data_IF_781747491054
#
_entry.id   IF_781747491054
#
_cell.length_a   1.000
_cell.length_b   1.000
_cell.length_c   1.000
_cell.angle_alpha   90.00
_cell.angle_beta   90.00
_cell.angle_gamma   90.00
#
_symmetry.space_group_name_H-M   'P 1'
#
loop_
_entity.id
_entity.type
_entity.pdbx_description
1 polymer ?
#
# COMPACT_ATOMS: atom_id res chain seq x y z
N UNK A 1 -38.51 -8.50 -35.03
CA UNK A 1 -37.42 -7.92 -34.28
C UNK A 1 -36.40 -8.77 -34.18
N UNK A 2 -35.08 -8.43 -34.40
CA UNK A 2 -33.90 -8.94 -34.85
C UNK A 2 -33.51 -9.02 -33.85
N UNK A 3 -33.36 -9.33 -32.48
CA UNK A 3 -32.41 -9.54 -31.39
C UNK A 3 -31.11 -10.01 -31.76
N UNK A 4 -30.07 -8.61 -31.50
CA UNK A 4 -28.60 -8.76 -31.48
C UNK A 4 -28.31 -9.47 -30.35
N UNK A 5 -27.60 -10.68 -30.66
CA UNK A 5 -26.73 -11.15 -29.44
C UNK A 5 -25.63 -10.51 -29.40
N UNK A 6 -25.36 -10.03 -28.30
CA UNK A 6 -23.49 -9.59 -28.36
C UNK A 6 -22.94 -10.88 -27.39
N UNK A 7 -22.31 -11.56 -28.09
CA UNK A 7 -21.63 -12.13 -27.58
C UNK A 7 -20.45 -11.45 -26.85
N UNK A 8 -20.49 -11.06 -25.58
CA UNK A 8 -19.23 -10.46 -24.44
C UNK A 8 -18.58 -11.66 -23.73
N UNK A 9 -17.34 -11.39 -24.10
CA UNK A 9 -16.19 -12.09 -23.05
C UNK A 9 -17.13 -11.60 -21.48
N UNK A 10 -17.49 -12.40 -20.32
CA UNK A 10 -17.33 -11.87 -19.31
C UNK A 10 -16.36 -11.53 -18.51
N UNK A 11 -15.05 -12.16 -18.91
CA UNK A 11 -14.31 -11.17 -18.33
C UNK A 11 -13.36 -10.11 -18.49
N UNK A 12 -13.85 -9.55 -19.99
CA UNK A 12 -13.41 -8.51 -20.41
C UNK A 12 -14.29 -7.11 -19.81
N UNK A 13 -15.70 -7.57 -19.55
CA UNK A 13 -16.67 -6.55 -19.04
C UNK A 13 -16.24 -6.80 -17.55
N UNK A 14 -15.79 -7.53 -17.05
CA UNK A 14 -15.27 -7.23 -15.50
C UNK A 14 -13.99 -6.23 -15.44
N UNK A 15 -12.97 -6.68 -16.36
CA UNK A 15 -11.67 -5.96 -16.64
C UNK A 15 -11.95 -3.87 -16.86
N UNK A 16 -13.68 -4.12 -17.90
CA UNK A 16 -13.67 -2.63 -18.22
C UNK A 16 -14.61 -1.97 -16.68
N UNK A 17 -15.35 -2.75 -15.75
CA UNK A 17 -15.92 -2.22 -14.73
C UNK A 17 -14.52 -2.18 -13.45
N UNK A 18 -13.94 -2.62 -13.13
CA UNK A 18 -12.70 -2.53 -12.86
C UNK A 18 -11.77 -1.54 -13.47
N UNK A 19 -11.62 -0.79 -14.56
CA UNK A 19 -11.05 -0.21 -15.00
C UNK A 19 -12.02 1.10 -14.33
N UNK A 20 -12.94 1.24 -14.81
CA UNK A 20 -14.18 2.12 -14.42
C UNK A 20 -14.18 2.64 -13.32
N UNK A 21 -13.90 1.73 -12.18
CA UNK A 21 -14.45 1.75 -10.47
C UNK A 21 -12.96 2.89 -10.53
N UNK A 22 -11.63 2.62 -11.29
CA UNK A 22 -10.00 3.34 -10.94
C UNK A 22 -10.26 4.64 -11.45
N UNK A 23 -11.10 4.87 -12.83
CA UNK A 23 -11.27 6.11 -12.76
C UNK A 23 -12.23 7.12 -12.28
N UNK A 24 -13.31 6.35 -11.60
CA UNK A 24 -14.22 7.34 -11.84
C UNK A 24 -14.03 7.64 -10.21
N UNK A 25 -13.54 6.85 -9.32
CA UNK A 25 -13.50 6.60 -7.91
C UNK A 25 -12.12 6.53 -7.12
N UNK A 26 -10.94 6.84 -7.99
CA UNK A 26 -9.60 6.79 -7.19
C UNK A 26 -8.87 8.04 -7.79
N UNK A 27 -9.02 7.77 -9.41
CA UNK A 27 -8.15 8.89 -9.92
C UNK A 27 -8.26 9.85 -9.64
N UNK A 28 -7.35 10.42 -9.70
CA UNK A 28 -7.69 12.55 -8.76
C UNK A 28 -8.24 12.49 -7.40
N UNK A 29 -8.63 11.84 -6.49
CA UNK A 29 -9.49 11.59 -5.21
C UNK A 29 -8.54 11.16 -4.31
N UNK A 30 -7.51 9.94 -4.73
CA UNK A 30 -6.46 9.38 -3.79
C UNK A 30 -5.27 10.02 -4.23
N UNK A 31 -4.23 9.76 -3.39
CA UNK A 31 -2.98 10.18 -3.85
C UNK A 31 -2.13 8.84 -5.01
N UNK A 32 -1.33 9.42 -5.57
CA UNK A 32 -0.88 9.10 -6.93
C UNK A 32 -0.23 7.44 -6.43
N UNK A 33 0.35 7.17 -5.92
CA UNK A 33 0.63 5.58 -5.80
C UNK A 33 -0.36 4.86 -5.63
N UNK A 34 -1.78 5.07 -4.74
CA UNK A 34 -2.92 4.30 -4.95
C UNK A 34 -3.31 4.01 -6.35
N UNK A 35 -3.44 5.24 -7.09
CA UNK A 35 -4.20 5.37 -8.17
C UNK A 35 -2.89 4.90 -9.03
N UNK A 36 -1.61 4.82 -9.41
CA UNK A 36 -0.49 4.12 -10.12
C UNK A 36 -0.42 2.37 -9.71
N UNK A 37 -0.78 1.98 -8.48
CA UNK A 37 -0.95 0.50 -7.90
C UNK A 37 -2.00 -0.30 -8.37
N UNK A 38 -3.21 0.74 -8.89
CA UNK A 38 -4.31 0.06 -9.64
C UNK A 38 -3.92 -0.32 -10.94
N UNK A 39 -3.71 0.65 -11.33
CA UNK A 39 -3.49 0.49 -12.96
C UNK A 39 -2.50 -0.48 -12.98
N UNK A 40 -1.48 -0.52 -12.39
CA UNK A 40 -0.52 -1.60 -12.67
C UNK A 40 -0.73 -2.83 -12.17
N UNK A 41 -1.99 -2.86 -11.52
CA UNK A 41 -2.01 -3.98 -11.02
C UNK A 41 -2.92 -4.73 -11.65
N UNK A 42 -3.93 -3.81 -12.50
CA UNK A 42 -4.99 -4.24 -13.88
C UNK A 42 -4.10 -4.61 -15.00
N UNK A 43 -3.34 -3.81 -15.06
CA UNK A 43 -2.55 -4.44 -16.49
C UNK A 43 -1.89 -5.84 -16.34
N UNK A 44 -1.03 -6.51 -15.34
CA UNK A 44 -0.48 -7.05 -14.88
C UNK A 44 -1.77 -8.62 -14.67
N UNK A 45 -3.11 -8.39 -14.38
CA UNK A 45 -3.96 -9.26 -14.02
C UNK A 45 -4.04 -10.47 -15.37
N UNK A 46 -3.41 -11.40 -14.90
CA UNK A 46 -4.09 -12.58 -15.98
C UNK A 46 -5.31 -12.87 -15.99
N UNK A 47 -6.18 -13.26 -17.07
CA UNK A 47 -7.45 -13.93 -17.18
C UNK A 47 -7.79 -14.96 -15.89
N UNK A 48 -6.20 -16.53 -15.54
CA UNK A 48 -6.13 -17.03 -14.70
C UNK A 48 -6.82 -16.34 -13.28
N UNK A 49 -6.36 -15.39 -13.12
CA UNK A 49 -5.76 -14.28 -11.91
C UNK A 49 -7.19 -13.62 -11.70
N UNK A 50 -7.75 -13.19 -12.94
CA UNK A 50 -9.07 -12.43 -12.80
C UNK A 50 -10.38 -13.54 -12.14
N UNK A 51 -10.10 -14.90 -12.80
CA UNK A 51 -11.00 -15.51 -12.26
C UNK A 51 -10.71 -16.14 -11.36
N UNK A 52 -9.74 -16.31 -10.73
CA UNK A 52 -9.10 -16.76 -8.98
C UNK A 52 -10.04 -15.35 -7.75
N UNK A 53 -9.63 -14.45 -8.52
CA UNK A 53 -10.56 -12.91 -8.10
C UNK A 53 -12.12 -13.07 -7.72
N UNK A 54 -12.76 -13.53 -9.14
CA UNK A 54 -14.22 -13.54 -8.77
C UNK A 54 -14.70 -14.75 -8.13
N UNK A 55 -13.91 -15.41 -8.21
CA UNK A 55 -14.22 -16.82 -6.98
C UNK A 55 -14.15 -16.54 -5.84
N UNK A 56 -13.45 -15.75 -5.49
CA UNK A 56 -12.76 -15.28 -3.92
C UNK A 56 -14.41 -13.93 -3.83
N UNK A 57 -14.31 -12.85 -4.83
CA UNK A 57 -15.75 -12.52 -5.13
C UNK A 57 -17.14 -13.07 -4.44
N UNK A 58 -17.17 -13.87 -5.77
CA UNK A 58 -18.80 -14.80 -5.36
C UNK A 58 -18.63 -15.48 -3.77
N UNK A 59 -17.55 -15.99 -3.18
CA UNK A 59 -17.43 -16.84 -2.12
C UNK A 59 -18.02 -15.77 -1.21
N UNK A 60 -16.95 -14.85 -1.42
CA UNK A 60 -17.22 -13.82 0.16
C UNK A 60 -18.44 -12.98 0.35
N UNK A 61 -19.42 -13.08 -0.94
CA UNK A 61 -20.43 -12.25 -0.64
C UNK A 61 -21.57 -12.98 -1.31
N UNK A 62 -21.52 -13.78 -0.99
CA UNK A 62 -22.92 -15.21 -0.76
C UNK A 62 -23.06 -14.63 -2.53
N UNK A 63 -22.70 -15.18 -3.26
CA UNK A 63 -23.77 -14.90 -5.15
C UNK A 63 -23.26 -15.88 -5.19
N UNK A 64 -25.16 -16.45 -6.19
CA UNK A 64 -24.63 -17.10 -7.05
C UNK A 64 -24.64 -17.22 -8.33
N UNK A 65 -24.49 -15.59 -9.16
CA UNK A 65 -23.97 -15.33 -9.89
C UNK A 65 -23.32 -13.95 -10.27
N UNK A 66 -22.70 -13.29 -10.63
CA UNK A 66 -21.95 -11.97 -11.03
C UNK A 66 -22.75 -11.39 -12.44
N UNK A 67 -23.53 -10.46 -12.02
CA UNK A 67 -24.42 -10.05 -12.67
C UNK A 67 -24.13 -8.31 -13.35
N UNK A 68 -23.06 -7.49 -12.61
CA UNK A 68 -22.76 -6.29 -12.44
C UNK A 68 -24.08 -5.42 -12.70
N UNK A 69 -25.31 -5.70 -12.27
CA UNK A 69 -26.45 -5.02 -12.26
C UNK A 69 -25.92 -3.68 -11.17
N UNK A 70 -25.68 -3.69 -10.34
CA UNK A 70 -24.41 -2.63 -9.60
C UNK A 70 -23.12 -2.36 -10.02
N UNK A 71 -22.80 -1.92 -11.32
CA UNK A 71 -21.57 -2.28 -11.36
C UNK A 71 -20.56 -1.67 -10.47
N UNK A 72 -20.87 -0.33 -9.93
CA UNK A 72 -19.86 0.30 -8.93
C UNK A 72 -19.93 0.10 -7.77
N UNK A 73 -20.96 -0.82 -6.88
CA UNK A 73 -20.78 -1.85 -5.85
C UNK A 73 -19.73 -3.10 -5.97
N UNK A 74 -20.35 -3.36 -7.31
CA UNK A 74 -19.35 -4.91 -7.45
C UNK A 74 -17.86 -4.40 -7.45
N UNK A 75 -17.45 -3.35 -8.17
CA UNK A 75 -16.31 -2.43 -8.74
C UNK A 75 -15.65 -2.34 -7.07
N UNK A 76 -16.78 -1.84 -6.07
CA UNK A 76 -15.59 -1.37 -5.06
C UNK A 76 -15.15 -2.66 -3.81
N UNK A 77 -16.43 -4.02 -3.88
CA UNK A 77 -16.38 -4.57 -3.47
C UNK A 77 -15.18 -5.48 -3.76
N UNK A 78 -14.95 -5.71 -4.99
CA UNK A 78 -13.62 -6.85 -5.81
C UNK A 78 -12.24 -5.85 -5.57
N UNK A 79 -12.68 -4.29 -5.36
CA UNK A 79 -11.64 -3.57 -5.44
C UNK A 79 -11.00 -3.66 -3.42
N UNK A 80 -11.90 -3.92 -2.74
CA UNK A 80 -11.40 -4.22 -1.16
C UNK A 80 -10.77 -5.84 -1.04
N UNK A 81 -11.18 -6.44 -2.04
CA UNK A 81 -10.57 -8.19 -2.02
C UNK A 81 -9.20 -7.34 -2.80
N UNK A 82 -8.94 -6.41 -4.10
CA UNK A 82 -7.60 -6.73 -4.00
C UNK A 82 -6.78 -5.59 -3.33
N UNK A 83 -7.14 -4.94 -2.63
CA UNK A 83 -6.08 -3.91 -1.14
C UNK A 83 -6.02 -5.06 -0.33
N UNK A 84 -6.87 -6.38 -0.16
CA UNK A 84 -6.37 -6.97 0.73
C UNK A 84 -4.82 -8.04 0.58
N UNK A 85 -4.84 -8.22 -0.71
CA UNK A 85 -3.58 -8.75 -1.10
C UNK A 85 -2.24 -8.36 -1.40
N UNK A 86 -1.52 -9.25 -1.31
CA UNK A 86 0.03 -8.98 -0.93
C UNK A 86 0.76 -8.03 -2.12
N UNK A 87 0.59 -8.68 -3.13
CA UNK A 87 1.28 -8.21 -4.02
C UNK A 87 0.75 -6.80 -4.85
N UNK A 88 -0.79 -6.41 -4.42
CA UNK A 88 -1.06 -5.20 -4.54
C UNK A 88 -0.52 -4.19 -3.74
N UNK A 89 -0.51 -4.77 -2.39
CA UNK A 89 0.31 -3.57 -1.60
C UNK A 89 1.35 -2.94 -1.81
N UNK A 90 2.48 -4.15 -2.16
CA UNK A 90 3.72 -4.26 -2.38
C UNK A 90 3.99 -3.13 -3.47
N UNK A 91 3.20 -2.58 -4.57
CA UNK A 91 2.92 -2.34 -5.68
C UNK A 91 2.54 -0.71 -5.37
N UNK A 92 1.60 -0.77 -3.97
CA UNK A 92 1.50 0.62 -3.34
C UNK A 92 2.44 1.05 -2.20
N UNK A 93 3.15 0.36 -2.08
CA UNK A 93 4.55 0.63 -1.32
C UNK A 93 5.59 1.45 -1.99
N UNK A 94 5.62 0.50 -3.50
CA UNK A 94 7.01 0.75 -3.98
C UNK A 94 6.35 2.10 -4.58
N UNK A 95 5.29 2.39 -5.15
CA UNK A 95 5.04 3.76 -5.60
C UNK A 95 5.05 4.70 -4.45
N UNK A 96 4.80 4.44 -3.34
CA UNK A 96 5.10 5.34 -2.22
C UNK A 96 6.60 5.99 -2.16
N UNK A 97 7.24 4.48 -2.18
CA UNK A 97 9.01 4.89 -2.08
C UNK A 97 9.16 5.92 -3.23
N UNK A 98 8.74 5.84 -4.44
CA UNK A 98 9.07 6.45 -5.50
C UNK A 98 8.40 7.95 -5.55
N UNK A 99 8.36 8.72 -4.30
CA UNK A 99 7.06 9.99 -3.76
C UNK A 99 6.15 9.75 -4.41
N UNK A 100 5.51 9.05 -4.36
CA UNK A 100 4.15 9.54 -5.13
C UNK A 100 2.91 8.98 -3.71
N UNK A 101 3.55 9.44 -2.11
CA UNK A 101 2.39 8.95 -1.30
C UNK A 101 2.28 10.76 -1.29
N UNK A 102 1.25 10.51 -0.11
CA UNK A 102 0.98 11.77 0.70
C UNK A 102 1.74 13.03 0.32
N UNK A 103 2.72 12.61 1.03
CA UNK A 103 3.68 13.59 1.47
C UNK A 103 5.15 13.64 0.33
N UNK A 104 4.94 12.44 -0.37
CA UNK A 104 6.04 12.42 -0.85
C UNK A 104 7.62 11.55 0.14
N UNK A 105 7.30 11.27 1.15
CA UNK A 105 8.08 10.91 1.97
C UNK A 105 7.79 10.13 3.16
N UNK A 106 8.43 9.72 3.64
CA UNK A 106 7.76 8.45 4.90
C UNK A 106 9.29 7.41 5.15
N UNK A 107 9.28 6.66 6.37
CA UNK A 107 9.94 5.36 6.94
C UNK A 107 9.43 4.34 6.49
N UNK A 108 10.11 3.30 5.86
CA UNK A 108 9.41 1.80 5.06
C UNK A 108 10.04 1.38 6.91
N UNK A 109 9.02 0.73 7.15
CA UNK A 109 9.32 -0.38 8.67
C UNK A 109 9.82 -1.43 8.04
N UNK A 110 11.22 -2.38 7.51
CA UNK A 110 11.26 -3.58 6.72
C UNK A 110 10.52 -4.90 7.09
N UNK A 111 10.74 -5.11 8.49
CA UNK A 111 9.93 -5.88 9.33
C UNK A 111 8.33 -6.05 9.04
N UNK A 112 7.75 -5.19 9.03
CA UNK A 112 6.44 -5.30 8.96
C UNK A 112 6.07 -5.31 7.50
N UNK A 113 6.85 -4.79 6.60
CA UNK A 113 6.35 -4.16 5.63
C UNK A 113 5.53 -2.82 5.21
N UNK A 114 5.66 -2.05 6.17
CA UNK A 114 4.85 -0.83 6.15
C UNK A 114 5.28 0.04 5.99
N UNK A 115 4.89 1.18 5.08
CA UNK A 115 5.00 2.41 4.91
C UNK A 115 4.64 3.65 5.55
N UNK A 116 4.89 4.15 6.59
CA UNK A 116 4.84 5.71 7.07
C UNK A 116 4.80 6.85 6.78
N UNK A 117 3.73 7.43 6.16
CA UNK A 117 4.47 8.55 5.39
C UNK A 117 4.58 9.50 6.65
N UNK A 118 5.29 10.68 6.47
CA UNK A 118 5.54 11.66 7.26
C UNK A 118 5.95 13.13 6.63
N UNK A 119 6.03 14.36 7.84
CA UNK A 119 6.38 15.46 6.96
C UNK A 119 7.63 15.63 6.96
N UNK A 120 7.89 17.03 6.12
CA UNK A 120 9.35 17.27 5.67
C UNK A 120 10.13 17.20 7.39
N UNK A 121 11.60 17.05 7.18
CA UNK A 121 12.14 17.21 8.59
C UNK A 121 11.58 15.86 9.97
N UNK A 122 10.60 15.40 9.40
CA UNK A 122 9.64 14.25 10.35
C UNK A 122 10.28 12.93 10.47
N UNK A 123 11.00 12.66 9.82
CA UNK A 123 11.69 10.98 9.95
C UNK A 123 11.97 10.36 11.06
N UNK A 124 12.48 11.11 11.70
CA UNK A 124 13.12 10.78 13.33
C UNK A 124 11.97 10.45 13.80
N UNK A 125 11.08 11.41 14.19
CA UNK A 125 9.70 11.66 14.77
C UNK A 125 8.81 10.56 14.34
N UNK A 126 8.76 10.11 13.38
CA UNK A 126 8.20 8.91 12.91
C UNK A 126 8.73 7.52 13.21
N UNK A 127 10.03 7.40 13.23
CA UNK A 127 10.71 6.08 13.44
C UNK A 127 10.22 6.20 15.36
N UNK A 128 10.57 7.01 16.08
CA UNK A 128 10.22 7.17 17.36
C UNK A 128 8.59 7.04 17.65
N UNK A 129 7.49 7.31 17.02
CA UNK A 129 6.66 7.21 17.24
C UNK A 129 5.65 5.21 16.50
N UNK A 130 6.86 4.62 15.55
CA UNK A 130 6.72 3.55 15.18
C UNK A 130 7.41 2.36 16.40
N UNK A 131 8.49 2.52 16.77
CA UNK A 131 8.63 1.86 18.24
C UNK A 131 8.00 1.98 18.89
N UNK A 132 7.47 3.52 19.48
CA UNK A 132 6.50 3.14 20.78
C UNK A 132 5.25 2.52 20.40
N UNK A 133 4.70 2.37 19.08
CA UNK A 133 4.08 1.14 19.29
C UNK A 133 4.20 0.11 18.73
N UNK A 134 5.21 -0.44 17.70
CA UNK A 134 5.60 -1.83 16.79
C UNK A 134 6.56 -2.64 18.12
N UNK A 135 7.22 -1.33 18.52
CA UNK A 135 8.44 -2.17 19.22
C UNK A 135 8.41 -1.55 20.99
N UNK A 136 7.39 -2.20 21.66
CA UNK A 136 7.44 -1.37 23.01
C UNK A 136 9.00 -1.58 23.63
N UNK A 137 9.67 -2.87 23.66
CA UNK A 137 10.85 -3.51 24.17
C UNK A 137 12.04 -2.04 23.92
N UNK A 138 11.93 -1.26 22.83
CA UNK A 138 12.65 -0.01 22.65
C UNK A 138 12.65 0.73 22.70
N UNK A 139 11.42 1.45 23.29
CA UNK A 139 10.62 2.42 23.72
C UNK A 139 11.28 3.13 24.61
N UNK A 140 11.59 2.22 25.52
CA UNK A 140 11.79 3.53 26.80
C UNK A 140 13.43 3.80 26.73
N UNK A 141 14.09 2.52 26.63
CA UNK A 141 15.53 2.71 25.87
C UNK A 141 16.01 3.88 25.08
N UNK A 142 14.92 3.94 24.14
CA UNK A 142 15.45 4.83 23.23
C UNK A 142 14.90 6.37 23.43
N UNK A 143 13.72 6.94 24.42
CA UNK A 143 13.67 8.07 24.90
C UNK A 143 15.09 7.80 25.78
N UNK A 144 16.04 7.63 26.78
CA UNK A 144 16.72 7.66 27.80
C UNK A 144 17.93 8.18 27.00
N UNK A 145 18.44 7.10 26.28
CA UNK A 145 19.43 7.09 25.47
C UNK A 145 19.84 8.49 24.26
N UNK A 146 17.84 8.80 24.45
CA UNK A 146 18.02 9.88 23.09
C UNK A 146 17.87 11.37 24.02
N UNK A 147 17.71 11.44 25.34
CA UNK A 147 17.90 12.80 26.30
C UNK A 147 19.40 12.39 27.15
N UNK A 148 20.03 11.81 27.62
CA UNK A 148 21.17 11.21 27.85
C UNK A 148 22.79 10.87 27.12
N UNK A 149 22.86 11.33 26.53
CA UNK A 149 24.30 10.80 25.44
C UNK A 149 25.07 10.00 26.08
N UNK A 150 25.73 9.95 27.70
CA UNK A 150 26.57 9.35 28.01
C UNK A 150 25.75 7.72 28.59
N UNK A 151 24.57 7.79 28.19
CA UNK A 151 23.83 6.33 28.69
C UNK A 151 24.37 5.54 27.41
N UNK A 152 24.99 4.60 28.16
CA UNK A 152 25.61 3.47 26.86
C UNK A 152 24.10 1.69 26.99
N UNK A 153 23.84 1.81 27.91
CA UNK A 153 23.40 0.53 28.52
C UNK A 153 21.93 1.22 29.32
N UNK A 154 20.33 0.59 28.94
CA UNK A 154 19.07 0.92 30.05
C UNK A 154 18.12 -0.66 29.13
N UNK A 155 18.32 -1.08 30.90
CA UNK A 155 16.91 -2.37 30.90
C UNK A 155 17.45 -3.56 29.78
N UNK A 156 19.05 -3.71 30.11
CA UNK A 156 19.82 -4.94 29.16
C UNK A 156 19.50 -4.62 27.74
N UNK A 157 19.71 -3.08 27.07
CA UNK A 157 19.65 -3.23 25.73
C UNK A 157 20.84 -1.80 25.72
N UNK A 158 21.93 -2.38 25.20
CA UNK A 158 22.89 -1.22 24.97
C UNK A 158 22.38 -0.07 23.69
N UNK A 159 23.51 0.79 23.05
CA UNK A 159 23.32 1.97 22.31
C UNK A 159 23.73 1.12 21.36
N UNK A 160 24.77 0.73 20.75
CA UNK A 160 24.90 -0.13 19.75
C UNK A 160 23.56 -1.17 19.30
N UNK A 161 23.16 -2.21 20.11
CA UNK A 161 21.99 -2.68 19.95
C UNK A 161 20.93 -1.78 19.47
N UNK A 162 20.61 -0.96 20.03
CA UNK A 162 19.43 0.03 19.72
C UNK A 162 19.82 1.11 18.44
N UNK A 163 21.13 1.64 18.00
CA UNK A 163 21.39 1.92 16.49
C UNK A 163 21.21 1.31 15.18
N UNK A 164 22.05 -0.04 15.73
CA UNK A 164 21.94 -1.44 14.79
C UNK A 164 20.37 -1.65 14.44
N UNK A 165 19.72 -1.68 15.24
CA UNK A 165 17.83 -2.15 15.25
C UNK A 165 17.26 -1.21 14.57
N UNK A 166 17.78 0.11 14.66
CA UNK A 166 17.46 1.64 13.96
C UNK A 166 17.46 1.29 12.66
N UNK A 167 18.77 1.30 12.22
CA UNK A 167 19.48 1.40 11.27
C UNK A 167 18.92 0.18 10.05
N UNK A 168 18.77 -1.09 10.82
CA UNK A 168 18.69 -2.51 9.96
C UNK A 168 17.08 -2.99 9.58
N UNK A 169 15.93 -1.77 10.67
CA UNK A 169 14.41 -2.13 10.40
C UNK A 169 13.87 -1.09 9.67
N UNK A 170 14.63 0.91 9.59
CA UNK A 170 13.80 1.60 9.37
C UNK A 170 14.46 1.84 7.82
N UNK A 171 13.83 2.05 6.85
CA UNK A 171 14.67 2.69 5.65
C UNK A 171 13.82 4.05 5.18
N UNK A 172 14.67 4.95 5.02
CA UNK A 172 14.03 6.73 5.22
C UNK A 172 14.05 6.71 3.70
N UNK A 173 12.50 7.39 3.22
CA UNK A 173 12.39 8.06 1.98
C UNK A 173 12.43 9.59 2.03
N UNK A 174 12.65 10.05 0.96
CA UNK A 174 12.24 11.63 0.71
C UNK A 174 12.19 12.39 -0.11
N UNK A 175 11.88 12.84 -0.44
CA UNK A 175 12.40 14.35 -1.34
C UNK A 175 13.54 14.66 -2.43
N UNK A 176 14.10 13.79 -3.47
CA UNK A 176 14.12 13.76 -4.74
C UNK A 176 14.39 12.66 -5.34
N UNK A 177 13.42 13.14 -6.52
CA UNK A 177 13.51 12.74 -7.52
C UNK A 177 14.67 13.36 -8.42
N UNK A 178 15.33 11.98 -9.04
CA UNK A 178 16.08 12.77 -10.18
C UNK A 178 15.58 13.67 -10.97
N UNK A 179 16.02 14.68 -11.73
CA UNK A 179 15.93 15.32 -12.50
C UNK A 179 15.39 14.80 -13.91
N UNK A 180 15.59 13.69 -13.95
CA UNK A 180 15.38 12.90 -15.08
C UNK A 180 13.79 12.48 -15.43
N UNK A 181 13.15 12.37 -13.72
CA UNK A 181 12.45 11.93 -13.24
C UNK A 181 11.01 12.62 -13.92
N UNK A 182 11.60 13.83 -14.14
CA UNK A 182 10.54 15.64 -14.51
C UNK A 182 10.65 15.38 -16.14
N UNK A 183 11.40 15.13 -16.57
CA UNK A 183 11.37 15.32 -18.03
C UNK A 183 11.01 14.38 -18.92
#
# INVERSE_FOLDING_TARGET
MKTLHFTYDPLRLVRIVLQRHVEETIQGRFYKAKQFACYEYLAKLSDEGLENLLQEYTKRHELEAITLADWRKDGKLIFDIIFEQPEYQQLEIDFKKRGYGITGLGVLDVESNTFYECGFAHHWQAIQNIIEKSYPRFHEPLQRMYFDETLTEHDGLTREELENFIMTNFELYGGTKPLQEYL
#
